data_IF_171952965043
#
_entry.id   IF_171952965043
#
_cell.length_a   1.000
_cell.length_b   1.000
_cell.length_c   1.000
_cell.angle_alpha   90.00
_cell.angle_beta   90.00
_cell.angle_gamma   90.00
#
_symmetry.space_group_name_H-M   'P 1'
#
loop_
_entity.id
_entity.type
_entity.pdbx_description
1 polymer ?
#
# COMPACT_ATOMS: atom_id res chain seq x y z
N UNK A 1 9.11 21.47 7.29
CA UNK A 1 9.64 20.88 6.30
C UNK A 1 8.45 20.09 5.92
N UNK A 2 7.79 19.56 4.24
CA UNK A 2 7.11 19.27 3.85
C UNK A 2 6.69 17.90 3.26
N UNK A 3 5.25 17.21 3.46
CA UNK A 3 5.11 15.41 3.02
C UNK A 3 4.56 15.57 1.94
N UNK A 4 5.44 14.67 1.10
CA UNK A 4 4.25 14.45 -0.21
C UNK A 4 4.40 13.00 -0.01
N UNK A 5 2.49 12.78 -0.91
CA UNK A 5 2.64 11.15 -0.51
C UNK A 5 2.90 10.88 -1.96
N UNK A 6 3.64 11.52 -2.99
CA UNK A 6 4.33 11.21 -3.91
C UNK A 6 5.78 10.21 -3.38
N UNK A 7 6.57 11.03 -2.43
CA UNK A 7 7.67 10.76 -2.14
C UNK A 7 7.83 9.25 -1.15
N UNK A 8 6.66 9.40 -0.64
CA UNK A 8 6.28 8.52 0.71
C UNK A 8 6.26 6.87 -0.06
N UNK A 9 5.35 7.51 -1.08
CA UNK A 9 4.90 6.20 -2.19
C UNK A 9 6.15 5.68 -2.28
N UNK A 10 7.28 6.17 -3.04
CA UNK A 10 9.08 5.13 -3.38
C UNK A 10 9.95 4.98 -2.09
N UNK A 11 9.85 5.87 -0.51
CA UNK A 11 9.75 5.27 0.46
C UNK A 11 9.40 3.76 0.90
N UNK A 12 8.17 4.14 0.79
CA UNK A 12 7.41 2.33 1.08
C UNK A 12 7.80 1.66 0.65
N UNK A 13 7.61 1.53 -1.19
CA UNK A 13 8.64 0.44 -2.02
C UNK A 13 9.81 0.42 -1.41
N UNK A 14 10.81 1.30 -1.13
CA UNK A 14 12.02 0.68 -0.66
C UNK A 14 11.83 -0.15 0.65
N UNK A 15 11.48 -0.07 1.54
CA UNK A 15 11.37 0.00 2.71
C UNK A 15 10.88 -1.41 2.73
N UNK A 16 9.87 -1.77 1.87
CA UNK A 16 8.97 -3.21 1.48
C UNK A 16 10.26 -3.79 0.74
N UNK A 17 10.53 -3.55 -0.15
CA UNK A 17 11.59 -4.39 -0.96
C UNK A 17 12.87 -4.29 0.16
N UNK A 18 13.74 -4.05 0.86
CA UNK A 18 14.47 -4.07 1.89
C UNK A 18 13.97 -4.91 3.49
N UNK A 19 12.22 -5.47 3.43
CA UNK A 19 11.73 -6.07 4.46
C UNK A 19 11.63 -5.01 5.56
N UNK A 20 11.83 -3.83 5.44
CA UNK A 20 11.65 -3.11 6.71
C UNK A 20 10.30 -3.07 6.71
N UNK A 21 9.53 -3.56 7.14
CA UNK A 21 7.72 -3.91 7.16
C UNK A 21 6.86 -3.21 8.37
N UNK A 22 7.80 -3.34 9.01
CA UNK A 22 7.59 -2.30 10.15
C UNK A 22 7.19 -0.64 10.11
N UNK A 23 8.23 -0.21 9.58
CA UNK A 23 8.56 1.24 9.33
C UNK A 23 7.56 1.39 7.97
N UNK A 24 7.59 0.60 6.84
CA UNK A 24 6.31 0.88 5.72
C UNK A 24 5.31 0.91 6.46
N UNK A 25 4.88 -0.01 7.44
CA UNK A 25 2.96 0.34 7.99
C UNK A 25 3.29 1.59 8.45
N UNK A 26 4.19 1.69 9.40
CA UNK A 26 4.30 2.96 10.30
C UNK A 26 3.80 4.16 8.98
N UNK A 27 4.89 4.55 7.84
CA UNK A 27 3.96 5.77 7.32
C UNK A 27 3.24 5.26 6.60
N UNK A 28 2.66 4.28 6.43
CA UNK A 28 1.43 4.02 5.27
C UNK A 28 0.16 4.19 6.48
N UNK A 29 0.41 4.00 8.05
CA UNK A 29 -0.80 4.37 8.88
C UNK A 29 -0.64 5.70 8.70
N UNK A 30 0.44 6.65 8.87
CA UNK A 30 0.54 8.00 9.13
C UNK A 30 0.29 8.23 8.03
N UNK A 31 0.16 7.97 6.84
CA UNK A 31 -0.74 8.75 5.47
C UNK A 31 -2.04 8.47 5.79
N UNK A 32 -2.77 7.17 6.41
CA UNK A 32 -3.99 6.90 5.94
C UNK A 32 -4.89 7.52 7.16
N UNK A 33 -4.13 8.10 7.94
CA UNK A 33 -4.49 8.82 9.34
C UNK A 33 -4.67 10.35 8.62
N UNK A 34 -3.42 10.75 7.83
CA UNK A 34 -3.71 12.21 7.76
C UNK A 34 -4.87 12.49 6.54
N UNK A 35 -4.92 11.28 5.86
CA UNK A 35 -6.16 11.67 4.55
C UNK A 35 -7.55 12.06 5.26
N UNK A 36 -7.81 11.66 6.45
CA UNK A 36 -9.13 11.72 7.17
C UNK A 36 -9.40 12.92 7.54
N UNK A 37 -8.05 13.76 7.25
CA UNK A 37 -8.19 15.48 7.75
C UNK A 37 -8.57 16.15 6.60
N UNK A 38 -8.51 15.51 5.15
CA UNK A 38 -8.30 16.22 3.84
C UNK A 38 -10.09 16.17 3.14
N UNK A 39 -9.92 16.92 2.50
CA UNK A 39 -11.79 16.91 1.78
C UNK A 39 -11.61 15.47 1.03
N UNK A 40 -12.82 14.81 1.34
CA UNK A 40 -12.93 13.67 0.89
C UNK A 40 -11.95 12.17 0.99
N UNK A 41 -11.12 12.85 2.01
CA UNK A 41 -10.37 11.68 2.22
C UNK A 41 -9.29 11.14 1.33
N UNK A 42 -8.69 11.99 0.86
CA UNK A 42 -7.64 12.36 -0.04
C UNK A 42 -6.39 13.20 0.08
N UNK A 43 -5.50 12.77 -0.05
CA UNK A 43 -4.11 13.49 0.26
C UNK A 43 -4.02 14.23 -0.81
N UNK A 44 -3.48 15.97 -0.30
CA UNK A 44 -2.91 16.62 -1.43
C UNK A 44 -1.71 16.49 -1.76
N UNK A 45 -1.13 17.62 -2.65
CA UNK A 45 0.11 17.17 -3.56
C UNK A 45 0.90 17.18 -1.92
N UNK A 46 0.87 17.99 -1.03
CA UNK A 46 2.00 18.04 0.07
C UNK A 46 1.05 18.35 0.90
N UNK A 47 1.30 18.39 2.51
CA UNK A 47 1.27 19.03 3.69
C UNK A 47 2.14 19.31 4.46
N UNK A 48 2.10 20.20 5.73
CA UNK A 48 3.19 20.47 6.72
C UNK A 48 3.82 19.55 7.90
N UNK A 49 5.45 18.94 7.74
CA UNK A 49 5.71 17.99 8.07
C UNK A 49 5.78 18.53 9.52
N UNK A 50 5.14 19.21 10.24
CA UNK A 50 4.88 18.93 11.76
C UNK A 50 4.65 18.12 12.57
N UNK A 51 5.41 17.35 13.45
CA UNK A 51 5.04 16.21 14.24
C UNK A 51 2.95 16.51 15.25
N UNK A 52 3.16 15.44 15.40
CA UNK A 52 2.08 15.38 16.61
C UNK A 52 2.13 15.57 17.74
N UNK A 53 3.26 16.36 18.51
CA UNK A 53 3.40 17.38 19.33
C UNK A 53 2.87 18.64 18.73
N UNK A 54 3.32 19.23 17.86
CA UNK A 54 3.72 20.62 17.52
C UNK A 54 2.03 20.69 17.19
N UNK A 55 1.36 19.27 16.69
CA UNK A 55 0.02 19.65 16.30
C UNK A 55 -1.02 18.74 15.92
N UNK A 56 -2.06 18.55 16.21
CA UNK A 56 -3.22 17.54 16.37
C UNK A 56 -3.76 17.45 15.23
N UNK A 57 -3.84 17.81 14.34
CA UNK A 57 -3.72 17.49 12.39
C UNK A 57 -2.76 17.81 11.62
N UNK A 58 -2.70 17.47 11.00
CA UNK A 58 -2.09 17.68 9.62
C UNK A 58 -2.20 19.28 8.97
N UNK A 59 -1.72 19.83 9.27
CA UNK A 59 -1.54 21.22 8.61
C UNK A 59 -1.26 21.37 7.18
N UNK A 60 -2.33 22.25 6.00
CA UNK A 60 -2.48 22.63 4.81
C UNK A 60 -1.36 23.21 4.42
N UNK A 61 -0.53 22.47 3.22
CA UNK A 61 0.25 23.59 2.47
C UNK A 61 -0.19 25.14 1.97
N UNK A 62 0.40 26.20 2.06
CA UNK A 62 -0.99 27.11 1.45
C UNK A 62 -0.88 27.10 -0.01
N UNK A 63 0.18 26.23 -1.00
CA UNK A 63 -0.05 26.52 -2.54
C UNK A 63 -0.27 24.77 -2.69
N UNK A 64 -0.80 23.73 -2.40
CA UNK A 64 -0.55 22.78 -2.27
C UNK A 64 -1.67 22.78 -3.38
N UNK A 65 -1.47 21.95 -4.44
CA UNK A 65 -2.36 21.35 -5.44
C UNK A 65 -3.82 20.40 -4.78
N UNK A 66 -5.08 20.41 -4.88
CA UNK A 66 -5.63 19.32 -4.51
C UNK A 66 -7.18 18.98 -5.32
N UNK A 67 -7.03 18.31 -6.06
CA UNK A 67 -6.36 16.69 -5.89
C UNK A 67 -5.08 17.33 -7.25
N UNK A 68 -3.84 16.27 -6.54
CA UNK A 68 -2.91 16.67 -7.60
C UNK A 68 -2.24 15.46 -8.01
N UNK A 69 -1.77 15.36 -9.46
CA UNK A 69 -1.76 14.08 -10.24
C UNK A 69 -0.82 12.99 -9.57
N UNK A 70 0.59 13.22 -8.94
CA UNK A 70 0.77 12.49 -8.56
C UNK A 70 1.28 12.46 -7.45
N UNK A 71 0.40 13.02 -6.44
CA UNK A 71 -0.66 11.98 -5.29
C UNK A 71 -1.44 11.74 -5.34
N UNK A 72 -2.34 11.37 -6.80
CA UNK A 72 -3.42 10.38 -6.90
C UNK A 72 -2.62 9.12 -7.47
N UNK A 73 -1.23 9.27 -7.94
CA UNK A 73 -0.53 8.29 -8.82
C UNK A 73 0.52 7.40 -7.45
N UNK A 74 0.34 7.84 -6.41
CA UNK A 74 0.85 7.27 -4.95
C UNK A 74 0.22 6.10 -4.63
N UNK A 75 -1.24 6.21 -4.45
CA UNK A 75 -1.94 5.12 -3.88
C UNK A 75 -1.79 3.97 -4.46
N UNK A 76 -1.44 3.79 -5.79
CA UNK A 76 -1.27 2.56 -6.82
C UNK A 76 0.37 1.65 -5.92
N UNK A 77 1.27 2.57 -6.21
CA UNK A 77 2.51 2.21 -5.34
C UNK A 77 2.50 1.68 -4.01
N UNK A 78 1.46 2.64 -2.93
CA UNK A 78 1.65 2.27 -1.62
C UNK A 78 1.14 0.99 -1.70
N UNK A 79 -0.29 0.91 -2.84
CA UNK A 79 -1.15 -0.84 -2.91
C UNK A 79 -0.06 -1.72 -3.26
N UNK A 80 0.36 -1.77 -4.52
CA UNK A 80 1.17 -2.77 -4.80
C UNK A 80 2.59 -3.02 -3.37
N UNK A 81 2.79 -2.22 -2.79
CA UNK A 81 3.77 -2.80 -1.84
C UNK A 81 3.11 -3.30 -0.85
N UNK A 82 1.92 -2.83 -0.02
CA UNK A 82 1.15 -3.70 0.77
C UNK A 82 0.98 -5.09 0.40
N UNK A 83 0.33 -5.03 -0.90
CA UNK A 83 0.54 -6.88 -1.57
C UNK A 83 1.93 -6.96 -1.59
N UNK A 84 3.03 -6.89 -1.92
CA UNK A 84 4.12 -7.31 -2.11
C UNK A 84 4.46 -8.45 -2.99
N UNK A 85 3.46 -7.81 -3.95
CA UNK A 85 3.58 -8.36 -5.23
C UNK A 85 4.78 -8.79 -6.16
N UNK A 86 5.14 -10.01 -6.70
CA UNK A 86 6.44 -10.35 -7.31
C UNK A 86 6.05 -11.27 -8.21
N UNK A 87 5.70 -11.20 -9.77
CA UNK A 87 5.94 -11.97 -10.75
C UNK A 87 6.80 -12.41 -10.94
N UNK A 88 7.13 -13.72 -11.44
CA UNK A 88 7.76 -14.59 -11.88
C UNK A 88 7.11 -15.33 -13.02
N UNK A 89 6.92 -14.58 -14.25
CA UNK A 89 7.11 -14.97 -15.52
C UNK A 89 6.92 -16.30 -15.73
N UNK A 90 8.48 -16.37 -15.95
CA UNK A 90 9.69 -17.87 -15.81
C UNK A 90 8.70 -19.04 -15.69
N UNK A 91 8.20 -19.29 -14.24
CA UNK A 91 7.96 -20.10 -13.63
C UNK A 91 6.10 -20.15 -13.73
N UNK A 92 5.66 -19.64 -14.26
CA UNK A 92 4.22 -18.87 -14.01
C UNK A 92 3.44 -18.52 -12.71
N UNK A 93 4.38 -18.12 -12.10
CA UNK A 93 4.15 -17.97 -10.29
C UNK A 93 3.99 -16.30 -9.88
N UNK A 94 3.17 -15.98 -9.11
CA UNK A 94 3.03 -14.91 -8.69
C UNK A 94 3.09 -14.77 -6.91
N UNK A 95 4.43 -14.26 -6.49
CA UNK A 95 4.54 -14.34 -4.94
C UNK A 95 3.89 -12.94 -4.32
N UNK A 96 3.16 -13.49 -3.07
CA UNK A 96 2.60 -12.27 -2.46
C UNK A 96 3.05 -11.96 -0.85
N UNK A 97 3.86 -11.18 -0.55
CA UNK A 97 4.79 -10.49 0.46
C UNK A 97 3.79 -9.40 1.55
N UNK A 98 2.87 -9.77 1.64
CA UNK A 98 2.02 -8.90 2.01
C UNK A 98 2.19 -7.92 4.10
N UNK A 99 1.66 -6.83 3.65
CA UNK A 99 1.82 -5.99 4.88
C UNK A 99 0.65 -5.31 4.86
N UNK A 100 -0.01 -5.72 6.24
CA UNK A 100 -1.42 -4.88 6.42
C UNK A 100 -1.29 -4.05 7.45
N UNK A 101 -1.48 -2.79 7.22
CA UNK A 101 -1.52 -1.19 8.42
C UNK A 101 -2.64 -1.85 8.79
N UNK A 102 -2.63 -1.09 10.25
CA UNK A 102 -3.49 -1.44 11.40
C UNK A 102 -4.87 -1.39 11.19
N UNK A 103 -5.68 -0.50 10.34
CA UNK A 103 -7.00 -0.29 9.96
C UNK A 103 -7.34 -0.98 8.82
N UNK A 104 -6.12 -1.74 8.23
CA UNK A 104 -6.86 -2.85 7.00
C UNK A 104 -6.42 -4.37 7.44
N UNK A 105 -8.00 -4.97 7.75
CA UNK A 105 -8.10 -6.01 7.90
C UNK A 105 -8.11 -6.94 7.24
N UNK A 106 -8.37 -6.45 6.18
CA UNK A 106 -8.92 -7.22 4.77
C UNK A 106 -8.59 -6.49 3.17
N UNK A 107 -7.84 -7.44 2.33
CA UNK A 107 -7.91 -6.36 1.14
C UNK A 107 -8.43 -7.75 0.41
N UNK A 108 -9.48 -7.34 -0.32
CA UNK A 108 -9.87 -8.35 -1.79
C UNK A 108 -9.70 -7.82 -3.25
N UNK A 109 -8.63 -8.08 -4.11
CA UNK A 109 -8.13 -8.23 -5.00
C UNK A 109 -8.95 -9.09 -6.09
N UNK A 110 -9.48 -8.31 -7.52
CA UNK A 110 -10.24 -8.74 -8.50
C UNK A 110 -9.57 -8.82 -9.62
N UNK A 111 -9.21 -9.49 -10.71
CA UNK A 111 -8.95 -8.98 -12.10
C UNK A 111 -7.44 -9.03 -12.23
N UNK A 112 -6.50 -9.16 -11.07
CA UNK A 112 -5.42 -8.83 -11.73
C UNK A 112 -4.53 -9.90 -12.36
N UNK A 113 -4.40 -8.32 -13.74
CA UNK A 113 -3.55 -9.08 -14.97
C UNK A 113 -2.15 -9.49 -14.41
N UNK A 114 -2.06 -10.69 -15.40
CA UNK A 114 -0.18 -10.68 -15.11
C UNK A 114 -0.11 -11.57 -16.32
N UNK A 115 0.46 -11.01 -17.72
CA UNK A 115 0.31 -11.55 -18.88
C UNK A 115 -0.77 -11.91 -19.08
N UNK A 116 -1.11 -13.26 -20.01
CA UNK A 116 -2.22 -13.34 -20.59
C UNK A 116 -3.09 -14.42 -18.89
N UNK A 117 -2.50 -14.02 -18.06
CA UNK A 117 -3.39 -14.79 -16.52
C UNK A 117 -3.91 -14.03 -15.64
N UNK A 118 -5.01 -14.23 -15.17
CA UNK A 118 -5.44 -13.49 -13.94
C UNK A 118 -5.68 -14.07 -12.82
N UNK A 119 -5.93 -13.37 -11.67
CA UNK A 119 -6.30 -13.93 -10.49
C UNK A 119 -7.34 -13.15 -9.74
N UNK A 120 -7.87 -13.71 -8.73
CA UNK A 120 -9.11 -13.04 -7.90
C UNK A 120 -8.32 -13.81 -6.52
N UNK A 121 -8.38 -13.13 -5.23
CA UNK A 121 -7.87 -13.79 -3.90
C UNK A 121 -7.96 -12.54 -3.11
N UNK A 122 -8.35 -13.06 -1.59
CA UNK A 122 -8.29 -12.24 -0.68
C UNK A 122 -7.11 -12.19 0.49
N UNK A 123 -6.46 -11.68 1.21
CA UNK A 123 -5.81 -11.30 2.20
C UNK A 123 -6.40 -10.82 2.75
N UNK A 124 -6.64 -11.54 4.18
CA UNK A 124 -6.97 -11.47 5.55
C UNK A 124 -5.61 -11.45 7.40
N UNK A 125 -5.89 -10.51 8.22
CA UNK A 125 -5.59 -10.87 9.39
C UNK A 125 -5.99 -11.80 9.90
N UNK A 126 -5.03 -13.02 10.24
CA UNK A 126 -5.31 -14.08 11.18
C UNK A 126 -4.72 -13.74 12.68
N UNK A 127 -4.73 -13.24 13.89
CA UNK A 127 -4.26 -13.09 14.99
C UNK A 127 -2.78 -12.26 13.97
N UNK A 128 -1.20 -12.63 14.39
CA UNK A 128 -0.47 -12.68 13.74
C UNK A 128 0.14 -12.51 12.13
N UNK A 129 -0.69 -13.39 11.90
CA UNK A 129 -0.10 -13.61 10.47
C UNK A 129 -1.14 -13.00 8.98
N UNK A 130 -0.86 -13.36 8.19
CA UNK A 130 -1.94 -12.93 6.68
C UNK A 130 -2.46 -14.06 6.55
N UNK A 131 -3.55 -14.24 6.30
CA UNK A 131 -3.93 -15.58 5.10
C UNK A 131 -3.90 -15.42 3.92
N UNK A 132 -4.21 -16.29 2.86
CA UNK A 132 -4.67 -15.98 1.56
C UNK A 132 -6.18 -17.48 1.70
N UNK A 133 -7.26 -16.66 0.62
CA UNK A 133 -7.92 -17.52 0.96
C UNK A 133 -8.91 -17.00 -0.41
N UNK A 134 -9.73 -17.49 -1.08
CA UNK A 134 -10.69 -17.19 -2.15
C UNK A 134 -10.08 -17.19 -3.14
N UNK A 135 -8.92 -17.77 -3.31
CA UNK A 135 -7.83 -17.66 -4.73
C UNK A 135 -8.66 -18.66 -5.80
N UNK A 136 -8.71 -17.29 -6.76
CA UNK A 136 -9.02 -18.13 -8.18
C UNK A 136 -8.64 -17.71 -9.45
N UNK A 137 -7.48 -19.01 -9.94
CA UNK A 137 -6.43 -18.30 -11.30
C UNK A 137 -7.05 -18.90 -12.02
N UNK A 138 -6.83 -18.25 -12.88
CA UNK A 138 -7.06 -18.56 -14.61
C UNK A 138 -5.22 -18.92 -15.60
N UNK A 139 -6.16 -20.07 -16.10
CA UNK A 139 -4.86 -20.89 -16.67
C UNK A 139 -4.09 -21.26 -15.73
N UNK A 140 -2.26 -21.18 -16.60
CA UNK A 140 -1.41 -22.19 -15.52
C UNK A 140 -0.85 -21.27 -14.47
N UNK A 141 -1.07 -20.07 -14.01
CA UNK A 141 -0.50 -19.45 -12.81
C UNK A 141 -0.99 -19.68 -11.38
N UNK A 142 0.49 -19.92 -10.42
CA UNK A 142 0.12 -20.11 -8.95
C UNK A 142 0.69 -19.11 -8.46
N UNK A 143 -0.22 -18.94 -7.29
CA UNK A 143 -0.21 -17.85 -6.08
C UNK A 143 0.09 -18.22 -5.14
N UNK A 144 1.35 -17.54 -4.77
CA UNK A 144 1.97 -18.09 -3.20
C UNK A 144 2.42 -17.36 -2.65
N UNK A 145 1.55 -17.16 -1.54
CA UNK A 145 2.01 -16.69 -0.06
C UNK A 145 3.29 -16.26 0.80
N UNK A 146 4.06 -15.99 0.84
CA UNK A 146 5.37 -15.86 1.22
C UNK A 146 5.18 -15.70 2.94
N UNK A 147 5.65 -16.77 3.55
CA UNK A 147 5.85 -16.59 4.88
C UNK A 147 6.62 -15.21 5.42
N UNK A 148 6.22 -14.26 6.52
CA UNK A 148 6.94 -13.06 6.80
C UNK A 148 7.68 -13.73 8.04
N UNK A 149 9.31 -14.01 7.49
CA UNK A 149 10.30 -14.30 9.05
C UNK A 149 10.13 -12.94 10.46
#
# INVERSE_FOLDING_TARGET
GSVWPHDNSIIIKGLTRYNYHREAVKVINGLIKASQYFKYNRLPELFCGFSHKETKRPIEHPVACSPQAWACGSIYLIIQSLLGINSDVTNNSIYLKPILPDEINKVEVKNLKIGDNRADFTLSKEGNRIKLSKAKVERNIKLILLKNF
#
